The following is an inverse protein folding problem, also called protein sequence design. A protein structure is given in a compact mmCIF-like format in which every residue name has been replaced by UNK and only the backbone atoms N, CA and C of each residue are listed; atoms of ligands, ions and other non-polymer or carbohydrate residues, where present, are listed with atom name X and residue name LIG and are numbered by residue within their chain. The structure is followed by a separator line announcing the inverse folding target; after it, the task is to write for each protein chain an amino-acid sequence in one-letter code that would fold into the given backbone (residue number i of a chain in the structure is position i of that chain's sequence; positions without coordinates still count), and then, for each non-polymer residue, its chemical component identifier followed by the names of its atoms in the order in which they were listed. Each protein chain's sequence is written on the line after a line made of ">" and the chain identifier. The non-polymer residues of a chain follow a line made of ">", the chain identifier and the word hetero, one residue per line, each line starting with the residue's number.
data_IF_675766195819
#
_entry.id   IF_675766195819
#
_cell.length_a   1.000
_cell.length_b   1.000
_cell.length_c   1.000
_cell.angle_alpha   90.00
_cell.angle_beta   90.00
_cell.angle_gamma   90.00
#
_symmetry.space_group_name_H-M   'P 1'
#
loop_
_entity.id
_entity.type
_entity.pdbx_description
1 polymer ?
#
# COMPACT_ATOMS: atom_id res chain seq x y z
N UNK A 1 -21.17 27.93 -22.48
CA UNK A 1 -21.22 27.81 -21.09
C UNK A 1 -20.67 25.88 -20.68
N UNK A 2 -19.81 25.82 -20.42
CA UNK A 2 -19.14 24.37 -20.05
C UNK A 2 -20.44 23.20 -19.60
N UNK A 3 -20.34 21.85 -20.43
CA UNK A 3 -20.78 20.36 -19.61
C UNK A 3 -19.46 19.76 -20.11
N UNK A 4 -18.69 20.31 -19.44
CA UNK A 4 -17.81 18.76 -19.55
C UNK A 4 -18.07 17.74 -19.02
N UNK A 5 -18.10 16.50 -19.30
CA UNK A 5 -18.91 15.44 -18.53
C UNK A 5 -17.33 15.07 -17.71
N UNK A 6 -17.50 14.97 -16.70
CA UNK A 6 -17.22 13.78 -15.02
C UNK A 6 -16.60 13.28 -15.93
N UNK A 7 -16.06 12.77 -16.41
CA UNK A 7 -14.96 11.58 -16.70
C UNK A 7 -15.09 11.47 -14.87
N UNK A 8 -15.10 10.03 -14.64
CA UNK A 8 -14.86 9.89 -13.61
C UNK A 8 -13.23 9.14 -13.82
N UNK A 9 -11.86 9.59 -13.77
CA UNK A 9 -10.81 9.10 -14.24
C UNK A 9 -11.02 7.63 -13.28
N UNK A 10 -10.56 6.61 -14.21
CA UNK A 10 -9.88 5.26 -13.50
C UNK A 10 -9.20 5.66 -12.49
N UNK A 11 -10.03 5.22 -11.15
CA UNK A 11 -9.21 4.51 -10.27
C UNK A 11 -7.64 3.93 -10.48
N UNK A 12 -6.78 4.87 -10.84
CA UNK A 12 -5.38 4.62 -11.39
C UNK A 12 -4.97 4.75 -9.75
N UNK A 13 -4.40 3.44 -9.52
CA UNK A 13 -3.41 3.33 -8.19
C UNK A 13 -2.44 4.46 -8.79
N UNK A 14 -2.17 5.40 -8.13
CA UNK A 14 -1.06 6.52 -8.49
C UNK A 14 0.56 5.66 -8.71
N UNK A 15 1.10 6.62 -9.60
CA UNK A 15 2.81 6.04 -9.38
C UNK A 15 3.28 5.79 -8.03
N UNK A 16 4.05 4.98 -8.06
CA UNK A 16 4.73 4.67 -6.52
C UNK A 16 4.90 5.16 -5.56
N UNK A 17 5.58 6.36 -6.21
CA UNK A 17 5.83 8.21 -5.93
C UNK A 17 4.73 8.97 -4.87
N UNK A 18 3.62 8.61 -6.00
CA UNK A 18 2.31 9.50 -5.57
C UNK A 18 2.12 8.63 -4.14
N UNK A 19 1.93 7.38 -4.62
CA UNK A 19 1.26 6.82 -3.18
C UNK A 19 2.24 7.13 -1.71
N UNK A 20 3.25 7.48 -2.18
CA UNK A 20 4.45 7.10 -0.93
C UNK A 20 4.13 8.91 -0.58
N UNK A 21 3.58 9.75 -1.43
CA UNK A 21 3.54 11.25 -1.25
C UNK A 21 2.02 11.24 0.16
N UNK A 22 0.91 10.70 -1.08
CA UNK A 22 0.14 10.61 0.10
C UNK A 22 0.56 9.87 1.51
N UNK A 23 0.79 8.48 1.60
CA UNK A 23 1.35 8.52 3.21
C UNK A 23 2.04 8.77 3.80
N UNK A 24 2.85 10.06 3.65
CA UNK A 24 3.51 11.17 4.62
C UNK A 24 2.49 12.06 4.57
N UNK A 25 1.55 12.44 3.32
CA UNK A 25 0.71 13.82 3.75
C UNK A 25 0.26 13.21 4.99
N UNK A 26 0.16 12.19 5.18
CA UNK A 26 -1.44 11.25 6.27
C UNK A 26 -0.93 11.46 8.03
N UNK A 27 0.79 11.71 8.30
CA UNK A 27 1.44 11.19 8.67
C UNK A 27 1.33 12.51 10.15
N UNK A 28 0.85 12.34 11.93
CA UNK A 28 1.10 13.06 12.31
C UNK A 28 1.70 14.41 12.27
N UNK A 29 1.71 15.47 12.44
CA UNK A 29 2.50 16.50 12.43
C UNK A 29 3.82 16.54 13.38
N UNK A 30 3.98 15.66 14.47
CA UNK A 30 5.12 15.45 15.40
C UNK A 30 5.37 13.41 14.78
N UNK A 31 5.14 13.34 13.91
CA UNK A 31 6.06 11.91 13.28
C UNK A 31 7.73 12.04 13.24
N UNK A 32 8.22 11.27 13.37
CA UNK A 32 10.08 11.16 13.50
C UNK A 32 10.21 10.53 11.93
N UNK A 33 10.94 10.49 11.50
CA UNK A 33 11.57 10.15 10.46
C UNK A 33 11.27 8.62 10.68
N UNK A 34 11.54 7.90 11.87
CA UNK A 34 11.13 6.65 12.05
C UNK A 34 10.23 6.40 11.78
N UNK A 35 8.56 6.73 11.90
CA UNK A 35 7.62 6.92 11.80
C UNK A 35 7.40 6.77 10.09
N UNK A 36 8.52 7.55 9.74
CA UNK A 36 7.60 7.29 8.09
C UNK A 36 8.51 6.69 7.29
N UNK A 37 9.74 6.64 7.94
CA UNK A 37 10.34 5.01 6.91
C UNK A 37 8.91 3.63 7.61
N UNK A 38 9.24 3.51 8.71
CA UNK A 38 7.63 2.37 9.08
C UNK A 38 6.47 2.16 8.37
N UNK A 39 6.11 3.61 7.82
CA UNK A 39 4.87 3.27 7.00
C UNK A 39 5.62 3.18 5.57
N UNK A 40 6.57 3.46 5.19
CA UNK A 40 6.58 3.25 3.76
C UNK A 40 7.03 1.83 3.64
N UNK A 41 7.69 0.94 4.31
CA UNK A 41 8.01 -0.62 4.56
C UNK A 41 6.99 -1.24 4.85
N UNK A 42 5.97 -0.53 5.64
CA UNK A 42 4.62 -1.33 5.57
C UNK A 42 3.50 -1.22 4.27
N UNK A 43 3.72 0.27 3.34
CA UNK A 43 3.32 0.41 2.44
C UNK A 43 3.81 -0.82 0.99
N UNK A 44 5.15 -0.82 1.04
CA UNK A 44 6.00 -1.79 -0.05
C UNK A 44 5.57 -3.29 0.73
N UNK A 45 5.65 -3.93 1.77
CA UNK A 45 5.16 -5.34 2.22
C UNK A 45 4.16 -5.23 1.71
N UNK A 46 2.95 -4.56 2.17
CA UNK A 46 1.68 -4.86 1.56
C UNK A 46 1.12 -4.91 0.19
N UNK A 47 2.01 -3.94 -0.81
CA UNK A 47 1.70 -3.79 -1.96
C UNK A 47 2.50 -5.42 -2.71
N UNK A 48 3.70 -5.89 -2.10
CA UNK A 48 4.30 -7.09 -2.46
C UNK A 48 3.05 -8.41 -2.14
N UNK A 49 2.86 -8.10 -0.74
CA UNK A 49 1.61 -9.80 -0.39
C UNK A 49 0.78 -9.41 -1.39
N UNK A 50 -0.11 -8.53 -1.81
CA UNK A 50 -1.10 -8.35 -2.49
C UNK A 50 -0.96 -9.19 -4.20
N UNK A 51 0.42 -9.16 -4.41
CA UNK A 51 0.98 -8.77 -5.51
C UNK A 51 1.16 -10.37 -5.55
N UNK A 52 1.37 -11.01 -4.42
CA UNK A 52 1.85 -13.16 -4.20
C UNK A 52 0.87 -13.53 -4.34
N UNK A 53 0.09 -13.05 -3.82
CA UNK A 53 -1.58 -13.62 -3.56
C UNK A 53 -2.42 -13.08 -5.04
N UNK A 54 -2.26 -12.22 -5.74
CA UNK A 54 -2.77 -12.45 -7.00
C UNK A 54 -1.84 -13.51 -7.88
N UNK A 55 -0.91 -13.63 -7.63
CA UNK A 55 0.17 -14.33 -8.25
C UNK A 55 -0.17 -16.25 -7.51
N UNK A 56 -1.03 -16.42 -7.24
CA UNK A 56 -1.23 -17.76 -6.22
C UNK A 56 -0.41 -17.92 -5.06
N UNK A 57 0.86 -17.40 -4.95
CA UNK A 57 1.45 -17.91 -3.88
C UNK A 57 1.00 -17.78 -2.36
N UNK A 58 -0.05 -17.48 -2.07
CA UNK A 58 -0.41 -17.46 -0.87
C UNK A 58 -0.14 -18.80 -0.40
N UNK A 59 -0.40 -19.27 1.08
CA UNK A 59 -0.53 -20.40 1.69
C UNK A 59 -1.45 -20.57 2.47
N UNK A 60 -1.64 -21.82 2.69
CA UNK A 60 -2.99 -21.52 3.78
C UNK A 60 -2.93 -21.09 5.12
N UNK A 61 -3.50 -20.97 6.16
CA UNK A 61 -3.65 -20.79 7.56
C UNK A 61 -2.87 -21.38 8.41
N UNK A 62 -2.69 -22.66 8.35
CA UNK A 62 -2.14 -23.83 9.33
C UNK A 62 -0.45 -23.55 9.05
N UNK A 63 0.07 -23.11 7.47
CA UNK A 63 1.57 -23.24 7.38
C UNK A 63 1.55 -21.94 7.23
N UNK A 64 1.14 -20.96 7.43
CA UNK A 64 1.24 -19.67 7.63
C UNK A 64 1.73 -19.00 9.28
N UNK A 65 1.04 -20.30 10.18
CA UNK A 65 1.00 -20.14 11.71
C UNK A 65 2.44 -20.85 11.57
N UNK A 66 3.20 -21.72 11.27
CA UNK A 66 4.07 -23.08 11.27
C UNK A 66 5.33 -22.58 10.81
N UNK A 67 5.70 -21.44 9.67
CA UNK A 67 6.40 -20.58 9.46
C UNK A 67 6.14 -18.86 10.56
N UNK A 68 5.51 -18.67 11.26
CA UNK A 68 5.48 -17.46 12.23
C UNK A 68 6.30 -17.52 13.43
N UNK A 69 5.69 -19.09 13.97
CA UNK A 69 6.62 -20.06 15.19
C UNK A 69 7.78 -20.45 14.74
N UNK A 70 8.41 -20.11 13.98
CA UNK A 70 9.95 -21.02 13.77
C UNK A 70 10.99 -19.58 14.17
#
# INVERSE_FOLDING_TARGET
>A
MLREGSQEAPMSDGSAKQKVLEVIEKLPADATLEDAIERLVLLAKTQRGLAELDAGQGVDHAEAKRRLLR
#
